data_IF_372377027060
#
_entry.id   IF_372377027060
#
_cell.length_a   1.000
_cell.length_b   1.000
_cell.length_c   1.000
_cell.angle_alpha   90.00
_cell.angle_beta   90.00
_cell.angle_gamma   90.00
#
_symmetry.space_group_name_H-M   'P 1'
#
loop_
_entity.id
_entity.type
_entity.pdbx_description
1 polymer ?
#
# COMPACT_ATOMS: atom_id res chain seq x y z
N UNK A 1 -11.49 23.90 -33.30
CA UNK A 1 -10.58 23.26 -32.14
C UNK A 1 -10.93 22.74 -30.89
N UNK A 2 -11.50 22.14 -30.63
CA UNK A 2 -11.95 22.02 -29.14
C UNK A 2 -10.93 21.14 -28.41
N UNK A 3 -10.02 21.40 -27.09
CA UNK A 3 -9.21 21.52 -26.06
C UNK A 3 -9.96 20.00 -25.94
N UNK A 4 -9.36 18.73 -25.54
CA UNK A 4 -10.42 17.40 -24.88
C UNK A 4 -10.26 18.02 -23.40
N UNK A 5 -11.45 17.64 -23.01
CA UNK A 5 -12.00 17.71 -21.74
C UNK A 5 -11.01 16.56 -20.69
N UNK A 6 -10.01 16.85 -20.33
CA UNK A 6 -9.47 16.13 -18.80
C UNK A 6 -10.16 16.24 -17.88
N UNK A 7 -11.46 15.23 -18.04
CA UNK A 7 -12.22 15.12 -16.57
C UNK A 7 -12.13 14.20 -15.69
N UNK A 8 -10.96 14.46 -15.07
CA UNK A 8 -10.49 13.47 -13.86
C UNK A 8 -10.50 14.33 -12.83
N UNK A 9 -10.86 13.36 -11.18
CA UNK A 9 -11.12 13.98 -9.96
C UNK A 9 -9.36 14.38 -10.36
N UNK A 10 -9.02 15.35 -9.31
CA UNK A 10 -7.76 15.44 -8.56
C UNK A 10 -7.36 15.58 -7.59
N UNK A 11 -6.59 15.46 -6.52
CA UNK A 11 -5.87 15.44 -5.41
C UNK A 11 -4.32 16.41 -5.60
N UNK A 12 -4.26 17.05 -4.60
CA UNK A 12 -2.32 17.50 -4.52
C UNK A 12 -1.78 15.97 -4.04
N UNK A 13 -0.69 15.91 -4.65
CA UNK A 13 -0.43 14.66 -4.24
C UNK A 13 0.50 14.43 -3.08
N UNK A 14 0.29 13.59 -2.24
CA UNK A 14 0.42 13.68 -0.63
C UNK A 14 2.57 13.72 -0.67
N UNK A 15 2.60 13.92 0.12
CA UNK A 15 4.12 14.20 0.34
C UNK A 15 4.14 12.96 1.32
N UNK A 16 5.53 11.83 0.68
CA UNK A 16 5.69 10.65 1.45
C UNK A 16 6.38 11.00 2.68
N UNK A 17 5.62 11.37 3.84
CA UNK A 17 6.56 11.57 4.88
C UNK A 17 5.26 11.09 6.04
N UNK A 18 5.92 10.35 7.20
CA UNK A 18 5.42 9.36 8.23
C UNK A 18 4.36 10.39 8.69
N UNK A 19 4.68 11.56 9.43
CA UNK A 19 3.78 12.59 10.06
C UNK A 19 2.63 12.71 9.50
N UNK A 20 2.74 12.81 8.02
CA UNK A 20 1.50 13.17 7.07
C UNK A 20 0.66 12.17 7.21
N UNK A 21 1.39 11.02 6.47
CA UNK A 21 0.53 9.78 6.41
C UNK A 21 -0.09 9.48 7.99
N UNK A 22 0.43 9.16 8.76
CA UNK A 22 -0.05 9.69 10.34
C UNK A 22 -1.39 10.46 10.70
N UNK A 23 -1.26 11.74 10.38
CA UNK A 23 -2.79 12.53 10.65
C UNK A 23 -3.72 12.18 9.62
N UNK A 24 -3.51 11.58 8.53
CA UNK A 24 -4.21 11.67 7.51
C UNK A 24 -5.05 10.15 7.80
N UNK A 25 -4.24 9.10 8.04
CA UNK A 25 -4.93 8.35 8.80
C UNK A 25 -5.75 8.28 9.55
N UNK A 26 -4.92 9.00 10.55
CA UNK A 26 -5.88 9.05 12.57
C UNK A 26 -7.12 10.03 11.68
N UNK A 27 -6.96 11.13 11.07
CA UNK A 27 -8.15 11.72 10.34
C UNK A 27 -9.19 11.45 9.93
N UNK A 28 -9.17 9.49 9.19
CA UNK A 28 -9.75 9.00 8.23
C UNK A 28 -10.49 8.12 9.53
N UNK A 29 -9.63 7.94 10.73
CA UNK A 29 -10.48 6.94 11.62
C UNK A 29 -9.53 5.64 11.81
N UNK A 30 -8.33 6.08 12.04
CA UNK A 30 -7.17 4.98 12.43
C UNK A 30 -7.21 5.37 14.01
N UNK A 31 -6.92 4.29 14.71
CA UNK A 31 -6.53 4.37 16.42
C UNK A 31 -5.09 5.13 16.37
N UNK A 32 -5.09 6.30 17.53
CA UNK A 32 -3.82 6.47 17.42
C UNK A 32 -2.73 5.60 18.34
N UNK A 33 -2.71 4.18 18.56
CA UNK A 33 -2.20 3.76 18.55
C UNK A 33 -1.34 2.67 17.87
N UNK A 34 -1.55 3.22 16.37
CA UNK A 34 -0.82 3.31 15.27
C UNK A 34 -0.49 4.18 14.78
N UNK A 35 0.88 4.35 13.75
CA UNK A 35 1.49 5.22 13.20
C UNK A 35 2.55 4.71 12.20
N UNK A 36 2.52 5.62 10.84
CA UNK A 36 3.76 5.25 10.21
C UNK A 36 5.09 6.01 10.71
N UNK A 37 6.03 5.21 10.09
CA UNK A 37 7.73 5.11 10.57
C UNK A 37 8.41 5.10 9.19
N UNK A 38 9.56 5.90 8.91
CA UNK A 38 10.38 5.52 7.86
C UNK A 38 11.30 4.46 8.35
N UNK A 39 11.45 3.97 7.35
CA UNK A 39 12.51 2.75 6.61
C UNK A 39 13.60 3.01 6.05
N UNK A 40 14.62 3.30 7.30
CA UNK A 40 16.09 3.75 6.79
C UNK A 40 16.91 2.89 6.31
N UNK A 41 16.45 1.24 6.18
CA UNK A 41 16.79 0.37 5.75
C UNK A 41 16.70 -0.51 5.71
N UNK A 42 16.85 -1.79 4.76
CA UNK A 42 16.41 -3.10 4.48
C UNK A 42 17.14 -4.41 5.29
N UNK A 43 18.34 -3.86 5.17
CA UNK A 43 19.96 -4.93 6.01
C UNK A 43 20.46 -4.42 7.21
N UNK A 44 20.24 -3.17 7.75
CA UNK A 44 21.17 -2.66 8.70
C UNK A 44 20.07 -3.15 9.57
N UNK A 45 20.39 -4.08 10.68
CA UNK A 45 20.02 -4.46 11.68
C UNK A 45 19.48 -2.94 12.81
N UNK A 46 20.38 -2.48 13.25
CA UNK A 46 20.39 -0.99 13.87
C UNK A 46 19.34 -0.61 13.56
N UNK A 47 18.94 -0.51 11.93
CA UNK A 47 17.90 0.56 11.88
C UNK A 47 16.64 0.48 11.34
N UNK A 48 17.03 -1.14 11.38
CA UNK A 48 15.39 -1.88 11.52
C UNK A 48 14.43 -1.96 12.61
N UNK A 49 15.89 -1.90 13.69
CA UNK A 49 15.35 -2.03 15.00
C UNK A 49 14.10 -1.02 15.69
N UNK A 50 14.45 0.77 15.02
CA UNK A 50 14.30 1.46 15.38
C UNK A 50 12.56 1.51 14.64
N UNK A 51 11.94 0.69 14.34
CA UNK A 51 10.67 0.14 13.72
C UNK A 51 9.95 -0.76 15.10
N UNK A 52 8.92 0.01 15.44
CA UNK A 52 7.84 -1.16 16.47
C UNK A 52 7.66 -1.89 16.09
N UNK A 53 7.13 -3.27 16.76
CA UNK A 53 7.00 -4.83 15.94
C UNK A 53 5.54 -4.81 16.82
N UNK A 54 4.63 -5.59 16.07
CA UNK A 54 4.81 -5.83 14.82
C UNK A 54 4.72 -4.82 13.51
N UNK A 55 5.14 -4.97 12.71
CA UNK A 55 5.05 -4.47 11.39
C UNK A 55 3.84 -4.91 10.26
N UNK A 56 2.44 -3.90 10.25
CA UNK A 56 1.39 -4.33 9.69
C UNK A 56 1.46 -4.13 7.94
N UNK A 57 2.26 -2.74 7.45
CA UNK A 57 1.91 -2.90 6.62
C UNK A 57 3.54 -1.94 6.02
N UNK A 58 3.87 -2.08 4.75
CA UNK A 58 4.85 -1.48 4.19
C UNK A 58 4.30 -0.72 2.95
N UNK A 59 4.78 0.85 2.50
CA UNK A 59 4.29 1.69 1.78
C UNK A 59 5.51 2.26 1.00
N UNK A 60 6.36 1.53 0.13
CA UNK A 60 6.63 1.84 -1.31
C UNK A 60 6.25 3.11 -2.51
N UNK A 61 7.02 4.30 -1.84
CA UNK A 61 7.05 5.13 -2.93
C UNK A 61 8.34 5.45 -3.95
N UNK A 62 8.02 5.23 -5.09
CA UNK A 62 9.27 6.12 -5.79
C UNK A 62 9.04 6.43 -7.26
N UNK A 63 9.23 6.68 -7.66
CA UNK A 63 9.29 8.11 -9.22
C UNK A 63 8.94 7.01 -10.11
N UNK A 64 8.22 7.37 -10.98
CA UNK A 64 7.15 6.89 -12.00
C UNK A 64 8.34 7.11 -13.21
N UNK A 65 9.01 6.21 -13.89
CA UNK A 65 9.99 6.23 -15.06
C UNK A 65 8.96 5.87 -16.21
N UNK A 66 9.04 6.75 -17.68
CA UNK A 66 8.53 6.52 -18.73
C UNK A 66 8.57 4.87 -19.11
N UNK A 67 9.87 4.12 -18.67
CA UNK A 67 10.06 2.59 -18.94
C UNK A 67 9.37 2.11 -18.24
N UNK A 68 9.21 2.32 -16.99
CA UNK A 68 8.38 1.73 -16.15
C UNK A 68 6.66 1.90 -16.23
N UNK A 69 6.44 2.93 -16.39
CA UNK A 69 4.98 2.60 -17.24
C UNK A 69 4.83 1.56 -18.29
N UNK A 70 5.37 2.30 -19.13
CA UNK A 70 5.18 1.37 -20.34
C UNK A 70 5.23 -0.39 -20.12
N UNK A 71 6.03 -0.44 -19.12
CA UNK A 71 6.41 -2.09 -18.53
C UNK A 71 5.09 -2.72 -18.26
N UNK A 72 4.52 -1.62 -17.38
CA UNK A 72 3.02 -2.03 -16.43
C UNK A 72 1.98 -2.20 -17.72
N UNK A 73 2.19 -1.13 -18.22
CA UNK A 73 1.16 -1.70 -20.12
C UNK A 73 1.03 -2.87 -20.73
N UNK A 74 2.53 -3.23 -20.42
CA UNK A 74 2.82 -4.69 -21.25
C UNK A 74 2.27 -5.47 -20.13
N UNK A 75 2.63 -5.62 -18.73
CA UNK A 75 2.64 -6.46 -18.17
C UNK A 75 0.83 -7.04 -18.22
N UNK A 76 0.04 -5.55 -17.60
CA UNK A 76 -1.50 -5.52 -17.72
C UNK A 76 -2.23 -5.92 -19.28
N UNK A 77 -1.00 -5.66 -20.45
CA UNK A 77 -1.59 -6.47 -21.52
C UNK A 77 -1.94 -8.32 -21.54
N UNK A 78 -0.70 -8.76 -21.01
CA UNK A 78 -0.40 -10.10 -20.44
C UNK A 78 -1.00 -11.00 -19.94
N UNK A 79 -1.45 -9.96 -18.60
CA UNK A 79 -2.56 -10.30 -17.51
C UNK A 79 -3.93 -10.91 -17.85
N UNK A 80 -4.59 -11.66 -17.55
CA UNK A 80 -5.70 -11.99 -17.10
C UNK A 80 -6.80 -11.00 -16.89
N UNK A 81 -8.66 -10.57 -17.27
CA UNK A 81 -9.28 -9.37 -17.27
C UNK A 81 -9.00 -9.14 -15.75
N UNK A 82 -9.72 -7.71 -15.30
CA UNK A 82 -8.99 -7.17 -13.86
C UNK A 82 -9.87 -8.16 -12.92
N UNK A 83 -9.11 -8.56 -11.62
CA UNK A 83 -9.30 -9.73 -10.68
C UNK A 83 -10.72 -9.41 -10.04
N UNK A 84 -11.08 -11.02 -10.34
CA UNK A 84 -12.79 -11.23 -10.25
C UNK A 84 -13.03 -11.80 -8.73
N UNK A 85 -12.13 -12.30 -8.13
CA UNK A 85 -12.91 -12.75 -7.06
C UNK A 85 -13.59 -11.84 -5.71
N UNK A 86 -14.69 -11.98 -5.41
CA UNK A 86 -15.01 -11.48 -4.12
C UNK A 86 -15.93 -12.55 -3.33
N UNK A 87 -15.93 -12.27 -2.26
CA UNK A 87 -17.13 -12.89 -1.05
C UNK A 87 -16.98 -12.45 -0.16
N UNK A 88 -17.63 -13.53 0.90
CA UNK A 88 -17.55 -13.27 2.67
C UNK A 88 -16.41 -14.31 3.06
N UNK A 89 -15.90 -15.06 2.23
CA UNK A 89 -14.33 -16.31 2.60
C UNK A 89 -13.38 -14.77 2.37
N UNK A 90 -13.11 -13.90 2.26
CA UNK A 90 -12.16 -13.14 1.99
C UNK A 90 -11.94 -12.11 2.82
N UNK A 91 -10.35 -11.47 3.19
CA UNK A 91 -10.00 -10.93 4.08
C UNK A 91 -8.97 -10.00 2.97
N UNK A 92 -8.71 -9.40 2.20
CA UNK A 92 -8.04 -8.50 1.29
C UNK A 92 -9.17 -7.42 0.76
N UNK A 93 -8.99 -6.15 0.68
CA UNK A 93 -9.39 -5.20 0.54
C UNK A 93 -8.31 -4.39 -0.80
N UNK A 94 -9.07 -4.22 -1.70
CA UNK A 94 -8.07 -3.46 -2.98
C UNK A 94 -8.96 -2.63 -3.74
N UNK A 95 -8.56 -1.28 -3.10
CA UNK A 95 -8.82 -0.28 -3.86
C UNK A 95 -8.36 0.30 -5.84
N UNK A 96 -9.33 0.41 -6.27
CA UNK A 96 -8.77 0.79 -7.53
C UNK A 96 -8.32 2.47 -7.62
N UNK A 97 -7.01 3.11 -7.87
CA UNK A 97 -7.49 4.28 -8.05
C UNK A 97 -8.25 4.85 -9.12
N UNK A 98 -9.17 5.51 -9.22
CA UNK A 98 -9.76 6.57 -9.50
C UNK A 98 -9.99 7.94 -9.64
N UNK A 99 -8.69 8.45 -8.85
CA UNK A 99 -8.10 9.61 -8.65
C UNK A 99 -7.03 10.29 -9.13
N UNK A 100 -6.81 11.45 -9.79
CA UNK A 100 -4.79 11.12 -10.09
C UNK A 100 -4.21 11.74 -9.25
N UNK A 101 -3.36 11.75 -8.42
CA UNK A 101 -2.45 11.92 -7.49
C UNK A 101 -3.06 11.96 -5.76
N UNK A 102 -3.96 10.58 -6.29
CA UNK A 102 -4.54 10.36 -4.93
C UNK A 102 -3.47 8.86 -4.36
N UNK A 103 -2.35 8.61 -5.52
CA UNK A 103 -1.73 7.30 -4.53
C UNK A 103 -1.35 6.85 -3.42
N UNK A 104 -0.84 7.99 -2.43
CA UNK A 104 -0.70 8.30 -1.21
C UNK A 104 -2.23 7.70 -0.02
N UNK A 105 -2.95 8.62 -0.87
CA UNK A 105 -4.19 8.15 -0.12
C UNK A 105 -4.66 6.73 -0.23
N UNK A 106 -4.48 5.65 -1.51
CA UNK A 106 -4.81 4.79 -1.83
C UNK A 106 -3.73 3.70 -0.82
N UNK A 107 -2.74 4.00 -0.80
CA UNK A 107 -1.78 3.17 -0.40
C UNK A 107 -1.96 3.63 1.79
N UNK A 108 -2.51 4.31 2.34
CA UNK A 108 -3.27 4.67 3.62
C UNK A 108 -4.05 3.83 3.71
N UNK A 109 -5.13 3.47 2.42
CA UNK A 109 -6.18 2.83 2.45
C UNK A 109 -6.09 1.03 2.53
N UNK A 110 -5.06 0.85 1.34
CA UNK A 110 -4.35 -0.44 1.23
C UNK A 110 -3.74 -1.15 2.43
N UNK A 111 -3.09 0.15 3.55
CA UNK A 111 -2.23 -0.10 4.76
C UNK A 111 -3.14 -0.50 5.88
N UNK A 112 -4.21 0.49 6.34
CA UNK A 112 -5.15 0.21 7.38
C UNK A 112 -5.76 -0.46 7.02
N UNK A 113 -6.54 -1.16 6.10
CA UNK A 113 -7.74 -1.86 5.99
C UNK A 113 -7.62 -3.32 5.67
N UNK A 114 -5.94 -3.74 5.76
CA UNK A 114 -6.27 -4.87 5.85
C UNK A 114 -4.97 -5.80 6.78
N UNK A 115 -4.90 -6.90 6.95
CA UNK A 115 -4.28 -7.55 8.10
C UNK A 115 -5.05 -7.11 9.30
N UNK A 116 -4.01 -7.13 10.31
CA UNK A 116 -4.48 -7.01 11.39
C UNK A 116 -4.10 -5.31 12.14
N UNK A 117 -4.29 -4.59 11.10
CA UNK A 117 -4.23 -3.10 11.22
C UNK A 117 -5.48 -2.52 11.42
N UNK A 118 -6.49 -3.50 10.50
CA UNK A 118 -7.84 -3.02 10.23
C UNK A 118 -8.48 -3.45 11.83
N UNK A 119 -8.01 -3.88 13.09
CA UNK A 119 -8.39 -4.14 14.17
C UNK A 119 -8.55 -2.52 14.81
N UNK A 120 -7.38 -2.21 14.06
CA UNK A 120 -7.18 -0.54 15.17
C UNK A 120 -8.21 0.76 14.18
N UNK A 121 -8.98 0.37 13.22
CA UNK A 121 -10.16 0.82 12.90
C UNK A 121 -11.13 1.56 13.97
N UNK A 122 -10.73 2.57 14.56
CA UNK A 122 -12.13 3.60 15.02
C UNK A 122 -13.47 3.45 14.89
N UNK A 123 -14.48 2.30 15.01
CA UNK A 123 -15.84 2.43 14.94
C UNK A 123 -16.20 3.75 14.36
N UNK A 124 -17.59 3.81 13.67
CA UNK A 124 -17.81 4.81 13.35
C UNK A 124 -17.28 6.17 12.48
N UNK A 125 -16.03 5.31 12.26
CA UNK A 125 -15.10 6.77 11.85
C UNK A 125 -15.14 6.39 10.08
N UNK A 126 -14.98 7.40 9.06
CA UNK A 126 -14.78 7.09 7.79
C UNK A 126 -14.35 6.45 7.08
N UNK A 127 -13.00 5.16 7.91
CA UNK A 127 -12.84 3.98 7.59
C UNK A 127 -13.60 2.90 7.49
N UNK A 128 -14.45 3.22 9.04
CA UNK A 128 -15.19 2.05 9.26
C UNK A 128 -16.66 2.27 8.32
N UNK A 129 -16.70 3.31 7.66
CA UNK A 129 -17.68 3.09 6.94
C UNK A 129 -17.80 2.98 5.57
N UNK A 130 -16.39 3.61 5.57
CA UNK A 130 -16.07 2.76 3.82
C UNK A 130 -16.04 1.19 4.20
N UNK A 131 -15.63 0.60 4.82
CA UNK A 131 -15.39 -1.48 4.74
C UNK A 131 -16.79 -1.67 4.66
N UNK A 132 -17.95 -0.94 5.43
CA UNK A 132 -18.87 -1.61 5.24
C UNK A 132 -19.69 -1.50 3.72
N UNK A 133 -19.01 -0.73 2.71
CA UNK A 133 -19.47 -0.73 1.10
C UNK A 133 -18.11 -1.01 0.36
N UNK A 134 -18.02 -2.26 0.86
CA UNK A 134 -16.65 -2.82 0.01
C UNK A 134 -16.79 -4.10 0.26
N UNK A 135 -16.92 -5.22 -1.02
CA UNK A 135 -16.42 -6.28 -0.85
C UNK A 135 -14.66 -7.05 -0.30
N UNK A 136 -14.48 -7.44 0.06
CA UNK A 136 -13.43 -8.42 0.44
C UNK A 136 -12.80 -9.00 -1.19
N UNK A 137 -11.82 -9.73 -1.20
CA UNK A 137 -10.38 -10.38 -2.05
C UNK A 137 -9.68 -11.23 -1.58
N UNK A 138 -9.56 -12.89 -2.37
CA UNK A 138 -8.40 -13.28 -2.08
C UNK A 138 -7.49 -13.11 -0.71
N UNK A 139 -7.97 -14.49 0.23
CA UNK A 139 -7.24 -14.38 1.17
C UNK A 139 -5.61 -15.13 1.18
N UNK A 140 -4.66 -14.89 2.06
CA UNK A 140 -3.26 -15.90 2.66
C UNK A 140 -2.19 -15.24 2.37
N UNK A 141 -1.95 -14.66 1.45
CA UNK A 141 -0.14 -14.27 0.48
C UNK A 141 -0.41 -12.79 1.01
N UNK A 142 1.20 -12.74 0.69
CA UNK A 142 2.05 -10.87 0.62
C UNK A 142 1.33 -10.64 -1.21
N UNK A 143 0.46 -9.98 -0.74
CA UNK A 143 -0.44 -8.82 -1.68
C UNK A 143 0.68 -7.50 -1.99
N UNK A 144 0.78 -7.19 -3.20
CA UNK A 144 0.93 -5.97 -3.97
C UNK A 144 -0.17 -5.22 -3.97
N UNK A 145 -0.56 -3.78 -3.46
CA UNK A 145 -1.22 -3.31 -3.57
C UNK A 145 -0.84 -2.13 -4.57
N UNK A 146 -1.26 -1.86 -5.51
CA UNK A 146 -1.52 -0.53 -6.37
C UNK A 146 -2.66 -0.31 -7.13
N UNK A 147 -2.45 1.03 -6.69
CA UNK A 147 -4.05 1.34 -7.91
C UNK A 147 -4.39 1.59 -8.78
N UNK A 148 -2.63 1.59 -9.68
CA UNK A 148 -2.52 2.62 -11.07
C UNK A 148 -2.58 1.02 -11.70
N UNK A 149 -2.67 -0.34 -11.10
CA UNK A 149 -3.25 -1.40 -11.93
C UNK A 149 -4.34 -2.41 -12.28
N UNK A 150 -4.30 -3.03 -13.17
CA UNK A 150 -5.67 -3.75 -13.37
C UNK A 150 -6.55 -4.44 -12.26
N UNK A 151 -5.40 -4.79 -10.91
CA UNK A 151 -5.82 -5.25 -9.57
C UNK A 151 -4.83 -5.75 -9.16
N UNK A 152 -4.83 -6.57 -7.88
CA UNK A 152 -3.69 -6.89 -6.57
C UNK A 152 -3.21 -8.05 -7.15
N UNK A 153 -1.65 -8.02 -6.41
CA UNK A 153 -0.67 -8.84 -7.32
C UNK A 153 -0.38 -9.89 -5.73
N UNK A 154 -0.88 -11.21 -6.27
CA UNK A 154 -0.32 -11.81 -5.08
C UNK A 154 1.51 -12.58 -5.83
N UNK A 155 2.21 -12.00 -4.92
CA UNK A 155 3.73 -12.25 -4.52
C UNK A 155 4.07 -13.37 -4.21
N UNK A 156 3.54 -13.78 -3.03
CA UNK A 156 3.94 -15.39 -2.17
C UNK A 156 3.21 -15.25 -0.96
N UNK A 157 3.43 -16.53 -0.56
CA UNK A 157 2.38 -17.00 0.30
C UNK A 157 3.62 -16.51 2.10
N UNK A 158 3.44 -15.81 3.22
CA UNK A 158 3.78 -15.59 4.29
C UNK A 158 3.83 -17.19 5.16
N UNK A 159 4.60 -17.62 6.13
CA UNK A 159 4.80 -18.43 7.03
C UNK A 159 3.68 -17.74 8.54
N UNK A 160 2.74 -18.29 9.49
CA UNK A 160 2.75 -17.98 10.15
C UNK A 160 2.93 -16.60 11.53
N UNK A 161 4.44 -17.07 11.34
CA UNK A 161 5.25 -15.86 12.34
C UNK A 161 6.02 -15.19 10.93
N UNK A 162 5.91 -14.69 9.72
CA UNK A 162 5.90 -13.87 9.34
C UNK A 162 5.16 -12.12 9.79
N UNK A 163 6.21 -10.89 9.46
CA UNK A 163 5.51 -10.12 9.58
C UNK A 163 6.36 -8.89 8.22
N UNK A 164 5.72 -7.71 8.10
CA UNK A 164 5.89 -7.06 6.68
C UNK A 164 7.74 -6.79 6.37
N UNK A 165 8.25 -7.16 7.95
CA UNK A 165 9.87 -6.86 8.15
C UNK A 165 10.65 -8.31 8.52
N UNK A 166 9.94 -9.45 7.67
CA UNK A 166 10.42 -10.61 7.31
C UNK A 166 11.34 -10.87 6.08
N UNK A 167 12.47 -11.21 6.01
CA UNK A 167 13.00 -11.35 4.53
C UNK A 167 12.48 -11.66 3.51
N UNK A 168 10.98 -12.39 3.76
CA UNK A 168 10.50 -12.62 3.05
C UNK A 168 9.91 -11.81 2.20
N UNK A 169 9.25 -10.63 3.07
CA UNK A 169 8.69 -9.39 2.13
C UNK A 169 9.97 -8.09 2.14
N UNK A 170 10.69 -7.89 2.81
CA UNK A 170 11.74 -7.59 2.15
C UNK A 170 12.51 -7.97 0.92
N UNK A 171 12.68 -9.30 0.69
CA UNK A 171 12.83 -9.93 -0.70
C UNK A 171 11.90 -9.40 -1.96
N UNK A 172 10.30 -9.34 -1.79
CA UNK A 172 9.95 -8.39 -2.94
C UNK A 172 10.22 -6.93 -2.77
N UNK A 173 10.19 -6.60 -2.24
CA UNK A 173 10.79 -4.88 -2.11
C UNK A 173 12.10 -4.49 -2.96
N UNK A 174 13.14 -5.68 -2.51
CA UNK A 174 13.88 -5.83 -3.12
C UNK A 174 14.36 -6.07 -4.78
N UNK A 175 13.38 -7.23 -4.86
CA UNK A 175 13.10 -7.53 -6.30
C UNK A 175 12.70 -6.17 -6.83
N UNK A 176 11.70 -5.96 -6.63
CA UNK A 176 10.90 -4.83 -7.42
C UNK A 176 12.11 -3.62 -7.36
N UNK A 177 12.66 -2.85 -6.08
CA UNK A 177 13.47 -2.07 -6.95
C UNK A 177 14.33 -2.53 -7.67
N UNK A 178 15.30 -3.71 -7.38
CA UNK A 178 16.30 -3.55 -8.67
C UNK A 178 15.56 -3.87 -9.84
N UNK A 179 14.16 -4.05 -10.17
CA UNK A 179 13.51 -4.28 -11.59
C UNK A 179 12.99 -2.69 -12.19
N UNK A 180 13.58 -1.75 -11.04
CA UNK A 180 12.88 -0.39 -11.46
C UNK A 180 14.01 0.29 -12.45
N UNK A 181 15.02 0.25 -11.13
CA UNK A 181 16.75 0.41 -12.16
C UNK A 181 17.51 0.87 -10.77
N UNK A 182 18.84 1.41 -11.22
CA UNK A 182 19.98 0.75 -10.18
C UNK A 182 20.25 2.74 -9.42
N UNK A 183 19.42 3.45 -9.86
CA UNK A 183 19.88 4.60 -9.44
C UNK A 183 18.56 5.37 -9.28
N UNK A 184 17.18 5.25 -8.62
CA UNK A 184 15.75 5.53 -8.38
C UNK A 184 15.56 5.58 -6.59
N UNK A 185 15.67 7.15 -6.40
CA UNK A 185 15.29 7.30 -4.99
C UNK A 185 14.52 6.75 -5.01
N UNK A 186 13.63 5.88 -3.91
CA UNK A 186 12.74 5.59 -3.14
C UNK A 186 12.28 6.36 -1.92
N UNK A 187 11.67 6.26 -1.37
CA UNK A 187 10.72 6.14 0.72
C UNK A 187 9.93 4.72 0.63
N UNK A 188 10.23 4.50 1.80
CA UNK A 188 9.69 3.61 2.46
C UNK A 188 9.50 3.57 4.23
N UNK A 189 7.57 3.88 4.02
CA UNK A 189 7.34 3.47 5.20
C UNK A 189 6.22 2.52 6.35
N UNK A 190 6.75 2.45 7.30
CA UNK A 190 6.36 1.01 7.81
C UNK A 190 4.85 1.79 8.71
N UNK A 191 4.09 0.98 9.00
CA UNK A 191 3.10 0.80 9.73
C UNK A 191 2.80 -0.38 10.48
N UNK A 192 3.28 0.68 11.82
CA UNK A 192 3.48 -0.04 13.45
C UNK A 192 3.04 0.62 14.55
N UNK A 193 2.97 0.16 16.06
CA UNK A 193 2.89 0.65 16.81
C UNK A 193 3.37 2.02 17.13
N UNK A 194 2.05 3.02 17.87
CA UNK A 194 3.10 4.15 18.10
C UNK A 194 4.21 4.21 18.97
N UNK A 195 5.18 5.12 18.91
CA UNK A 195 5.64 5.53 20.42
C UNK A 195 5.87 6.35 20.85
N UNK A 196 5.04 6.91 21.97
CA UNK A 196 4.62 7.64 22.36
C UNK A 196 5.99 7.74 23.92
#
# INVERSE_FOLDING_TARGET
>A
MGYPSVTGKHFIPLESNPTVFTELAHGLGLSPELEFHDVFSLDEPDLLSLIPRPAFALVLVFPTSPNYEANLQQLDKKKPPEYSKSGIDEDVVWFKQTINNACGLYGILHAVTNGAARDFIVPKSHLASLLTSVEPLKNGHLYELDGDRKGLIERRALNQDDNMLSERAFGVILEFIRGVGKDIGFSLLALAPAVN
#
